data_IF_214072521840
#
_entry.id   IF_214072521840
#
_cell.length_a   1.000
_cell.length_b   1.000
_cell.length_c   1.000
_cell.angle_alpha   90.00
_cell.angle_beta   90.00
_cell.angle_gamma   90.00
#
_symmetry.space_group_name_H-M   'P 1'
#
loop_
_entity.id
_entity.type
_entity.pdbx_description
1 polymer ?
#
# COMPACT_ATOMS: atom_id res chain seq x y z
N UNK A 1 -21.88 40.28 -4.11
CA UNK A 1 -20.97 39.60 -4.61
C UNK A 1 -20.38 39.77 -3.37
N UNK A 2 -20.06 39.75 -1.81
CA UNK A 2 -19.04 39.75 -1.00
C UNK A 2 -19.66 38.25 -0.35
N UNK A 3 -20.26 37.58 -0.15
CA UNK A 3 -20.61 36.41 0.95
C UNK A 3 -20.01 34.84 0.06
N UNK A 4 -19.80 34.89 -1.30
CA UNK A 4 -19.12 33.40 -1.92
C UNK A 4 -17.58 33.85 -1.66
N UNK A 5 -17.13 34.72 -1.71
CA UNK A 5 -15.85 35.16 -1.33
C UNK A 5 -15.17 34.84 0.13
N UNK A 6 -16.25 35.26 1.35
CA UNK A 6 -16.11 34.93 2.68
C UNK A 6 -16.11 33.00 2.57
N UNK A 7 -17.07 32.70 2.23
CA UNK A 7 -17.39 31.12 2.42
C UNK A 7 -16.07 30.28 0.96
N UNK A 8 -15.39 31.02 0.26
CA UNK A 8 -14.20 30.19 -0.38
C UNK A 8 -13.02 30.52 0.22
N UNK A 9 -12.58 31.53 1.08
CA UNK A 9 -11.56 31.92 2.00
C UNK A 9 -11.48 30.84 3.61
N UNK A 10 -13.45 30.49 3.87
CA UNK A 10 -13.16 29.99 5.20
C UNK A 10 -13.00 28.47 4.79
N UNK A 11 -13.24 27.91 3.41
CA UNK A 11 -12.94 26.42 3.19
C UNK A 11 -11.42 26.44 2.71
N UNK A 12 -10.59 27.36 2.21
CA UNK A 12 -9.38 27.40 2.03
C UNK A 12 -8.13 27.05 3.26
N UNK A 13 -8.77 28.14 4.03
CA UNK A 13 -8.41 28.24 5.13
C UNK A 13 -8.10 26.75 6.08
N UNK A 14 -9.46 26.09 6.43
CA UNK A 14 -10.03 25.11 6.77
C UNK A 14 -9.45 23.50 5.94
N UNK A 15 -8.60 23.75 4.37
CA UNK A 15 -8.01 22.58 4.37
C UNK A 15 -6.77 23.06 3.98
N UNK A 16 -5.73 24.06 4.09
CA UNK A 16 -4.85 24.64 4.71
C UNK A 16 -4.24 23.59 6.36
N UNK A 17 -5.44 24.54 7.21
CA UNK A 17 -5.31 23.54 8.37
C UNK A 17 -5.62 22.24 8.42
N UNK A 18 -5.99 21.60 7.70
CA UNK A 18 -6.08 20.37 7.78
C UNK A 18 -5.20 19.15 7.04
N UNK A 19 -4.22 20.18 6.47
CA UNK A 19 -2.99 19.70 5.26
C UNK A 19 -1.63 19.87 6.54
N UNK A 20 -2.00 20.99 7.26
CA UNK A 20 -0.71 21.24 8.48
C UNK A 20 -0.86 20.43 9.65
N UNK A 21 -2.08 19.80 10.05
CA UNK A 21 -2.59 19.11 11.26
C UNK A 21 -2.22 17.65 10.55
N UNK A 22 -2.52 17.20 9.43
CA UNK A 22 -1.69 16.09 8.79
C UNK A 22 -0.29 16.05 8.71
N UNK A 23 0.15 17.23 8.50
CA UNK A 23 1.60 16.86 8.55
C UNK A 23 2.55 16.77 10.19
N UNK A 24 1.68 17.21 10.91
CA UNK A 24 1.69 17.29 12.16
C UNK A 24 2.27 15.94 13.08
N UNK A 25 0.52 15.33 12.84
CA UNK A 25 0.43 14.27 13.18
C UNK A 25 1.65 13.31 12.57
N UNK A 26 1.74 13.31 11.16
CA UNK A 26 2.55 12.34 10.45
C UNK A 26 3.71 12.40 10.78
N UNK A 27 4.06 13.75 11.48
CA UNK A 27 5.66 14.25 11.89
C UNK A 27 5.76 13.16 13.34
N UNK A 28 5.11 13.20 13.83
CA UNK A 28 4.52 12.76 15.49
C UNK A 28 5.22 11.08 15.24
N UNK A 29 4.25 10.62 14.67
CA UNK A 29 4.49 8.98 13.82
C UNK A 29 5.54 8.74 13.80
N UNK A 30 7.01 9.32 13.25
CA UNK A 30 7.95 8.94 12.86
C UNK A 30 8.91 9.63 13.68
N UNK A 31 8.15 9.90 15.31
CA UNK A 31 9.91 9.98 16.29
C UNK A 31 9.40 9.15 16.91
N UNK A 32 11.20 9.03 17.24
CA UNK A 32 11.65 8.04 18.08
C UNK A 32 10.80 7.95 19.77
N UNK A 33 10.66 9.26 20.17
CA UNK A 33 9.63 9.21 21.62
C UNK A 33 8.66 8.75 21.34
N UNK A 34 7.42 8.43 20.25
CA UNK A 34 6.16 8.26 20.14
C UNK A 34 6.94 6.16 19.84
N UNK A 35 7.81 6.11 19.40
CA UNK A 35 8.10 4.48 19.14
C UNK A 35 7.98 3.75 20.54
N UNK A 36 8.64 4.38 21.59
CA UNK A 36 8.55 3.74 22.99
C UNK A 36 7.58 3.73 23.72
N UNK A 37 6.18 4.35 23.34
CA UNK A 37 5.38 4.37 23.77
C UNK A 37 4.16 3.71 22.95
N UNK A 38 4.03 4.12 21.36
CA UNK A 38 3.27 3.30 20.33
C UNK A 38 4.58 2.87 19.12
N UNK A 39 4.83 1.25 19.45
CA UNK A 39 6.07 0.77 18.71
C UNK A 39 5.51 0.92 17.26
N UNK A 40 6.20 1.08 16.03
CA UNK A 40 6.03 1.00 14.72
C UNK A 40 5.99 -0.55 14.24
N UNK A 41 4.97 -1.24 14.35
CA UNK A 41 4.70 -2.29 13.84
C UNK A 41 5.10 -2.80 12.06
N UNK A 42 5.53 -3.87 11.98
CA UNK A 42 5.60 -4.27 11.02
C UNK A 42 4.36 -4.43 10.36
N UNK A 43 3.77 -3.80 9.07
CA UNK A 43 2.33 -4.06 7.96
C UNK A 43 2.27 -5.41 8.50
N UNK A 44 2.83 -6.33 7.69
CA UNK A 44 3.15 -7.80 7.45
C UNK A 44 2.81 -8.74 8.71
N UNK A 45 3.42 -8.39 9.53
CA UNK A 45 3.46 -9.59 10.99
C UNK A 45 3.55 -9.22 12.65
N UNK A 46 3.40 -7.40 12.41
CA UNK A 46 3.17 -6.84 13.23
C UNK A 46 4.11 -6.70 14.35
N UNK A 47 5.31 -7.67 14.10
CA UNK A 47 6.52 -7.41 15.42
C UNK A 47 6.94 -5.90 15.23
N UNK A 48 7.45 -5.33 16.33
CA UNK A 48 7.68 -3.80 16.73
C UNK A 48 8.90 -3.84 16.05
N UNK A 49 9.46 -2.47 15.79
CA UNK A 49 10.85 -1.88 15.13
C UNK A 49 10.63 -1.62 13.64
N UNK A 50 9.96 -2.12 12.76
CA UNK A 50 9.93 -1.83 11.52
C UNK A 50 8.81 -1.95 10.64
N UNK A 51 8.47 -0.95 10.01
CA UNK A 51 7.43 -0.52 9.33
C UNK A 51 6.92 -1.83 8.00
N UNK A 52 8.38 -2.35 7.59
CA UNK A 52 8.22 -3.43 6.82
C UNK A 52 9.47 -4.19 7.51
N UNK A 53 9.60 -5.63 7.82
CA UNK A 53 10.98 -6.55 8.49
C UNK A 53 11.26 -7.17 7.25
N UNK A 54 12.71 -7.28 6.97
CA UNK A 54 12.90 -7.70 6.17
C UNK A 54 12.46 -9.86 6.09
N UNK A 55 12.10 -10.32 7.13
CA UNK A 55 11.44 -11.51 7.37
C UNK A 55 10.46 -11.44 6.06
N UNK A 56 9.09 -10.51 6.38
CA UNK A 56 8.19 -10.22 5.55
C UNK A 56 8.69 -9.83 4.07
N UNK A 57 9.38 -8.83 3.76
CA UNK A 57 9.73 -8.96 2.17
C UNK A 57 10.62 -10.22 1.79
N UNK A 58 10.97 -10.95 2.43
CA UNK A 58 11.83 -12.38 2.00
C UNK A 58 10.56 -12.99 1.70
N UNK A 59 9.55 -13.09 2.85
CA UNK A 59 8.09 -14.17 2.32
C UNK A 59 7.30 -13.50 1.35
N UNK A 60 6.91 -11.96 1.31
CA UNK A 60 6.35 -11.37 -0.13
C UNK A 60 6.81 -11.71 -1.31
N UNK A 61 8.05 -11.84 -1.64
CA UNK A 61 8.97 -12.38 -2.88
C UNK A 61 8.65 -13.60 -2.99
N UNK A 62 8.17 -14.46 -2.25
CA UNK A 62 8.09 -16.02 -2.24
C UNK A 62 6.44 -15.94 -3.27
N UNK A 63 5.94 -15.02 -2.99
CA UNK A 63 4.82 -15.32 -3.18
C UNK A 63 4.49 -14.58 -4.40
N UNK A 64 5.72 -14.00 -4.88
CA UNK A 64 5.27 -13.00 -6.99
C UNK A 64 4.58 -14.59 -7.38
N UNK A 65 4.01 -14.35 -8.41
CA UNK A 65 4.08 -15.32 -9.69
C UNK A 65 5.63 -15.25 -10.72
N UNK A 66 5.70 -16.57 -11.17
CA UNK A 66 6.85 -16.03 -11.71
C UNK A 66 6.26 -16.26 -13.13
N UNK A 67 6.94 -15.58 -14.14
CA UNK A 67 6.38 -15.85 -15.90
C UNK A 67 7.60 -16.90 -16.32
N UNK A 68 6.64 -18.02 -17.11
CA UNK A 68 7.47 -19.00 -17.37
C UNK A 68 8.44 -18.23 -18.62
N UNK A 69 8.83 -17.21 -18.84
CA UNK A 69 9.72 -16.66 -19.83
C UNK A 69 10.65 -15.75 -19.28
N UNK A 70 10.61 -15.29 -17.72
CA UNK A 70 11.19 -14.32 -17.34
C UNK A 70 12.95 -14.43 -17.15
N UNK A 71 13.06 -12.93 -17.91
CA UNK A 71 14.59 -12.32 -18.28
C UNK A 71 14.61 -12.05 -16.82
N UNK A 72 16.70 -12.10 -16.36
CA UNK A 72 16.87 -11.92 -15.11
C UNK A 72 16.35 -10.32 -14.52
N UNK A 73 15.91 -10.01 -13.86
CA UNK A 73 15.78 -8.59 -13.12
C UNK A 73 14.01 -8.58 -13.28
N UNK A 74 13.18 -9.08 -13.64
CA UNK A 74 12.15 -9.12 -13.41
C UNK A 74 10.86 -10.32 -12.38
N UNK A 75 11.31 -9.84 -10.92
CA UNK A 75 10.52 -10.13 -10.28
C UNK A 75 8.80 -10.13 -9.74
N UNK A 76 7.84 -11.20 -10.63
CA UNK A 76 6.74 -10.49 -10.41
C UNK A 76 5.93 -10.00 -11.58
N UNK A 77 4.81 -9.90 -11.75
CA UNK A 77 4.67 -9.89 -13.11
C UNK A 77 3.60 -10.87 -13.62
N UNK A 78 2.49 -11.14 -13.09
CA UNK A 78 1.79 -12.64 -13.06
C UNK A 78 0.98 -12.85 -14.26
N UNK A 79 0.69 -13.93 -14.69
CA UNK A 79 -0.17 -14.70 -15.32
C UNK A 79 -1.77 -14.21 -15.34
N UNK A 80 -2.43 -14.14 -16.35
CA UNK A 80 -4.05 -14.13 -16.22
C UNK A 80 -4.72 -14.93 -14.75
N UNK A 81 -5.68 -14.24 -14.06
CA UNK A 81 -5.73 -15.41 -13.06
C UNK A 81 -7.61 -15.11 -13.01
N UNK A 82 -7.73 -16.22 -12.56
CA UNK A 82 -9.47 -16.31 -12.48
C UNK A 82 -9.96 -16.24 -11.53
N UNK A 83 -10.69 -15.60 -10.79
CA UNK A 83 -11.59 -16.45 -9.52
C UNK A 83 -12.14 -17.84 -9.69
N UNK A 84 -12.18 -18.00 -8.32
CA UNK A 84 -13.16 -19.36 -8.79
C UNK A 84 -14.67 -18.53 -8.53
N UNK A 85 -15.48 -19.93 -9.07
CA UNK A 85 -16.96 -18.99 -9.59
C UNK A 85 -16.81 -17.77 -10.26
N UNK A 86 -16.09 -17.64 -11.70
CA UNK A 86 -15.43 -16.59 -12.18
C UNK A 86 -17.12 -15.92 -13.22
N UNK A 87 -17.83 -15.11 -12.98
CA UNK A 87 -18.76 -14.58 -13.77
C UNK A 87 -18.40 -14.21 -15.27
N UNK A 88 -19.29 -14.54 -15.79
CA UNK A 88 -19.42 -14.47 -17.41
C UNK A 88 -19.07 -13.12 -17.77
N UNK A 89 -18.09 -13.33 -18.30
CA UNK A 89 -17.79 -11.66 -19.37
C UNK A 89 -16.64 -11.18 -18.69
N UNK A 90 -16.35 -12.05 -17.59
CA UNK A 90 -15.05 -10.89 -16.86
C UNK A 90 -13.31 -10.92 -17.76
N UNK A 91 -13.37 -9.67 -17.61
CA UNK A 91 -11.84 -9.57 -18.34
C UNK A 91 -10.91 -10.14 -17.59
N UNK A 92 -9.49 -10.12 -18.37
CA UNK A 92 -8.36 -10.50 -18.14
C UNK A 92 -7.81 -9.66 -16.56
N UNK A 93 -7.37 -10.31 -15.79
CA UNK A 93 -7.18 -9.63 -14.93
C UNK A 93 -5.76 -10.36 -14.45
N UNK A 94 -5.01 -9.36 -13.77
CA UNK A 94 -3.63 -9.99 -13.36
C UNK A 94 -3.41 -9.20 -12.12
N UNK A 95 -2.40 -10.38 -11.52
CA UNK A 95 -2.32 -9.92 -9.99
C UNK A 95 -0.26 -10.08 -10.18
N UNK A 96 -0.11 -10.10 -8.99
CA UNK A 96 1.29 -9.85 -8.76
C UNK A 96 2.06 -11.13 -7.87
N UNK A 97 1.30 -11.38 -7.33
CA UNK A 97 1.70 -13.30 -6.63
C UNK A 97 0.74 -13.72 -5.98
N UNK A 98 0.26 -14.55 -5.00
CA UNK A 98 -0.46 -15.30 -4.64
C UNK A 98 -0.83 -14.34 -3.33
N UNK A 99 -2.59 -14.15 -3.07
CA UNK A 99 -2.94 -13.80 -2.02
C UNK A 99 -3.19 -14.60 -0.62
N UNK A 100 -1.53 -14.67 -0.25
CA UNK A 100 -1.68 -15.58 1.16
C UNK A 100 -0.88 -14.33 2.08
N UNK A 101 -0.85 -14.44 3.59
CA UNK A 101 0.46 -13.79 4.00
C UNK A 101 1.88 -13.41 3.82
N UNK A 102 2.55 -13.06 3.54
CA UNK A 102 2.21 -10.98 4.32
C UNK A 102 1.66 -10.40 3.17
N UNK A 103 1.55 -10.53 2.17
CA UNK A 103 0.73 -10.03 0.91
C UNK A 103 -0.96 -9.39 1.36
N UNK A 104 -1.40 -10.53 2.01
CA UNK A 104 -2.64 -10.04 2.39
C UNK A 104 -2.73 -9.24 3.92
N UNK A 105 -2.19 -9.57 4.76
CA UNK A 105 -1.85 -8.36 5.68
C UNK A 105 -1.48 -7.22 5.24
N UNK A 106 -0.08 -6.20 4.11
CA UNK A 106 0.14 -5.40 3.99
C UNK A 106 -1.04 -4.76 3.56
N UNK A 107 -1.64 -5.39 2.76
CA UNK A 107 -3.17 -5.07 1.70
C UNK A 107 -3.90 -4.56 3.06
N UNK A 108 -4.11 -5.42 3.73
CA UNK A 108 -5.24 -4.76 4.66
C UNK A 108 -4.89 -3.44 5.80
N UNK A 109 -3.90 -3.79 6.16
CA UNK A 109 -2.50 -2.67 6.78
C UNK A 109 -2.94 -1.46 6.16
N UNK A 110 -2.77 -1.25 4.83
CA UNK A 110 -2.77 -0.13 4.27
C UNK A 110 -4.15 0.32 3.87
N UNK A 111 -5.02 -0.75 3.22
CA UNK A 111 -6.73 0.18 3.13
C UNK A 111 -7.33 -0.09 3.92
N UNK A 112 -7.67 -0.40 5.00
CA UNK A 112 -7.99 -0.55 6.31
C UNK A 112 -7.64 0.06 7.52
N UNK A 113 -6.50 -0.60 7.64
CA UNK A 113 -5.82 0.06 8.85
C UNK A 113 -5.18 1.28 8.66
N UNK A 114 -5.20 2.10 7.46
CA UNK A 114 -4.72 3.98 7.18
C UNK A 114 -3.21 3.83 6.94
N UNK A 115 -2.08 2.64 7.30
CA UNK A 115 -0.74 2.30 7.26
C UNK A 115 -0.41 2.81 5.68
N UNK A 116 -0.29 4.45 5.43
CA UNK A 116 -0.38 4.38 4.11
C UNK A 116 1.39 4.86 3.83
N UNK A 117 2.55 4.67 4.68
CA UNK A 117 3.37 4.06 4.68
C UNK A 117 3.90 2.76 4.23
N UNK A 118 3.17 1.90 4.06
CA UNK A 118 2.71 0.85 3.00
C UNK A 118 2.85 1.41 1.44
N UNK A 119 2.63 2.65 1.09
CA UNK A 119 2.99 2.37 -0.16
C UNK A 119 4.19 2.20 -0.40
N UNK A 120 5.16 2.05 -0.51
CA UNK A 120 6.42 1.96 -0.77
C UNK A 120 7.01 0.27 -1.18
N UNK A 121 5.93 -0.49 0.07
CA UNK A 121 6.16 -1.57 -0.71
C UNK A 121 5.27 -2.25 -1.53
N UNK A 122 3.65 -1.68 -2.09
CA UNK A 122 2.38 -1.84 -2.64
C UNK A 122 2.77 -1.19 -4.02
N UNK A 123 3.51 -0.30 -4.64
CA UNK A 123 3.91 0.50 -5.44
C UNK A 123 4.25 -0.52 -6.61
N UNK A 124 5.52 -0.89 -6.45
CA UNK A 124 6.25 -1.90 -7.33
C UNK A 124 5.14 -3.15 -7.38
N UNK A 125 4.72 -3.59 -6.47
CA UNK A 125 3.87 -5.19 -7.02
C UNK A 125 2.48 -4.50 -8.31
N UNK A 126 2.09 -3.15 -7.70
CA UNK A 126 0.92 -2.88 -8.38
C UNK A 126 1.81 -2.30 -10.06
N UNK A 127 2.85 -1.84 -10.17
CA UNK A 127 3.60 -1.43 -11.14
C UNK A 127 3.78 -2.86 -12.05
N UNK A 128 4.38 -3.70 -11.12
CA UNK A 128 4.57 -4.86 -12.08
C UNK A 128 3.15 -5.77 -12.59
N UNK A 129 2.11 -5.22 -11.43
CA UNK A 129 0.57 -6.00 -12.39
C UNK A 129 0.45 -5.07 -13.35
N UNK A 130 0.79 -4.04 -13.51
CA UNK A 130 -0.25 -2.88 -14.64
C UNK A 130 1.00 -3.26 -15.88
N UNK A 131 2.11 -3.69 -15.82
CA UNK A 131 3.49 -3.52 -16.64
C UNK A 131 2.72 -5.19 -17.29
N UNK A 132 2.49 -5.52 -16.68
CA UNK A 132 2.02 -7.66 -17.13
C UNK A 132 0.55 -7.19 -17.64
N UNK A 133 -0.07 -6.12 -17.76
CA UNK A 133 -1.52 -6.26 -18.12
C UNK A 133 -1.22 -5.30 -19.74
N UNK A 134 -0.54 -5.00 -20.20
CA UNK A 134 -0.24 -4.03 -21.39
C UNK A 134 0.60 -4.69 -22.31
#
# INVERSE_FOLDING_TARGET
MGAGRAAERVRQVRDLVGRQVGRQVGSLRRSELLDLVLPRECGGCLRPGEEWCARCARALAALAFVDPGDTPGHIGGAPWVVPHRAPGGMPAVYAWGIYADPLRAVMSAWKDGGRRDLVRVLEPLLTASVVGAL
#
